data_IF_201431672592
#
_entry.id   IF_201431672592
#
_cell.length_a   1.000
_cell.length_b   1.000
_cell.length_c   1.000
_cell.angle_alpha   90.00
_cell.angle_beta   90.00
_cell.angle_gamma   90.00
#
_symmetry.space_group_name_H-M   'P 1'
#
loop_
_entity.id
_entity.type
_entity.pdbx_description
1 polymer ?
#
# COMPACT_ATOMS: atom_id res chain seq x y z
N UNK A 1 -5.56 1.60 3.88
CA UNK A 1 -6.23 0.15 4.98
C UNK A 1 -6.23 0.57 6.14
N UNK A 2 -7.00 -0.26 7.24
CA UNK A 2 -7.30 -0.16 8.48
C UNK A 2 -6.05 -1.44 9.38
N UNK A 3 -5.18 -0.73 9.98
CA UNK A 3 -4.59 -1.65 10.78
C UNK A 3 -4.83 -2.10 12.29
N UNK A 4 -5.10 -3.54 13.09
CA UNK A 4 -5.35 -3.80 14.01
C UNK A 4 -4.50 -5.04 14.47
N UNK A 5 -4.34 -4.93 15.83
CA UNK A 5 -3.43 -6.09 16.11
C UNK A 5 -4.52 -6.97 16.86
N UNK A 6 -3.71 -8.43 17.22
CA UNK A 6 -4.38 -9.47 17.48
C UNK A 6 -5.76 -9.38 19.04
N UNK A 7 -5.43 -8.04 19.08
CA UNK A 7 -6.43 -7.84 20.31
C UNK A 7 -7.98 -7.07 19.68
N UNK A 8 -7.83 -6.68 18.28
CA UNK A 8 -8.41 -6.20 17.21
C UNK A 8 -8.80 -4.23 18.16
N UNK A 9 -7.79 -3.83 18.54
CA UNK A 9 -6.76 -2.99 18.55
C UNK A 9 -6.76 -1.85 17.73
N UNK A 10 -6.92 -0.63 17.61
CA UNK A 10 -6.02 -0.36 16.12
C UNK A 10 -4.93 0.50 16.31
N UNK A 11 -4.30 0.03 15.30
CA UNK A 11 -3.17 0.32 15.67
C UNK A 11 -2.39 1.06 14.45
N UNK A 12 -3.58 1.33 13.48
CA UNK A 12 -3.01 2.44 12.31
C UNK A 12 -3.54 2.12 11.01
N UNK A 13 -2.78 2.70 9.92
CA UNK A 13 -3.45 2.69 8.47
C UNK A 13 -2.08 1.88 7.65
N UNK A 14 -2.77 1.63 6.44
CA UNK A 14 -1.78 1.01 5.22
C UNK A 14 -2.32 1.55 4.22
N UNK A 15 -1.45 2.59 3.92
CA UNK A 15 -1.63 2.63 2.09
C UNK A 15 -0.93 1.95 0.95
N UNK A 16 -1.66 1.56 0.25
CA UNK A 16 -1.20 1.25 -0.77
C UNK A 16 -1.10 1.83 -1.99
N UNK A 17 0.27 2.16 -2.90
CA UNK A 17 0.46 2.95 -4.07
C UNK A 17 0.42 2.27 -5.06
N UNK A 18 -1.06 2.21 -5.33
CA UNK A 18 -1.71 1.87 -7.34
C UNK A 18 -2.13 2.86 -8.04
N UNK A 19 -1.97 2.52 -9.41
CA UNK A 19 -2.33 3.11 -10.35
C UNK A 19 -4.24 3.92 -10.13
N UNK A 20 -4.66 4.96 -10.70
CA UNK A 20 -6.28 5.13 -10.13
C UNK A 20 -7.20 4.23 -10.74
N UNK A 21 -7.65 3.97 -9.77
CA UNK A 21 -8.84 2.83 -10.26
C UNK A 21 -10.17 3.50 -11.17
N UNK A 22 -9.91 2.69 -12.24
CA UNK A 22 -10.77 2.54 -13.55
C UNK A 22 -12.37 1.43 -13.38
N UNK A 23 -13.20 2.23 -13.06
CA UNK A 23 -14.46 1.57 -13.55
C UNK A 23 -14.57 0.91 -14.24
N UNK A 24 -15.20 -0.39 -14.75
CA UNK A 24 -14.76 -1.68 -15.77
C UNK A 24 -16.27 -2.31 -15.72
N UNK A 25 -17.06 -2.86 -16.75
CA UNK A 25 -18.27 -3.78 -16.65
C UNK A 25 -17.96 -4.91 -15.25
N UNK A 26 -16.38 -5.54 -15.52
CA UNK A 26 -16.37 -6.48 -14.31
C UNK A 26 -15.69 -5.90 -13.33
N UNK A 27 -15.61 -4.59 -13.02
CA UNK A 27 -15.17 -4.36 -11.45
C UNK A 27 -14.69 -3.02 -11.64
N UNK A 28 -13.37 -2.83 -10.49
CA UNK A 28 -12.16 -1.95 -10.82
C UNK A 28 -11.32 -2.44 -11.09
N UNK A 29 -10.77 -1.87 -12.26
CA UNK A 29 -9.12 -2.19 -12.78
C UNK A 29 -8.01 -1.01 -11.99
N UNK A 30 -7.09 -1.80 -11.30
CA UNK A 30 -5.78 -0.64 -11.16
C UNK A 30 -4.06 -2.14 -10.78
N UNK A 31 -3.28 -1.31 -10.72
CA UNK A 31 -1.90 -2.34 -10.58
C UNK A 31 -1.22 -1.48 -9.31
N UNK A 32 -1.35 -2.57 -8.39
CA UNK A 32 0.22 -2.47 -7.29
C UNK A 32 1.83 -1.72 -8.32
N UNK A 33 1.65 -0.94 -7.23
CA UNK A 33 3.09 0.56 -7.64
C UNK A 33 4.11 -0.20 -6.36
N UNK A 34 3.94 -1.30 -5.88
CA UNK A 34 4.96 -2.20 -5.67
C UNK A 34 5.64 -1.03 -4.24
N UNK A 35 5.26 0.40 -4.05
CA UNK A 35 5.69 1.02 -2.88
C UNK A 35 4.31 1.03 -1.68
N UNK A 36 4.82 1.21 -1.00
CA UNK A 36 3.64 1.29 0.25
C UNK A 36 4.44 2.38 1.48
N UNK A 37 2.92 3.20 2.16
CA UNK A 37 2.77 3.89 2.95
C UNK A 37 2.36 2.57 4.39
N UNK A 38 3.27 2.83 5.47
CA UNK A 38 2.78 2.41 6.73
C UNK A 38 2.53 3.43 7.83
N UNK A 39 1.11 3.55 8.53
CA UNK A 39 1.11 5.09 9.47
C UNK A 39 0.41 4.23 10.93
N UNK A 40 1.18 4.79 11.93
CA UNK A 40 1.04 4.18 13.58
C UNK A 40 -0.39 5.60 13.85
N UNK A 41 -1.25 4.63 15.10
CA UNK A 41 -2.32 5.61 14.94
C UNK A 41 -1.62 6.66 15.47
N UNK A 42 -0.66 7.38 16.16
CA UNK A 42 -0.29 8.55 16.76
C UNK A 42 0.28 9.49 15.59
N UNK A 43 0.08 9.09 14.15
CA UNK A 43 0.34 9.72 12.98
C UNK A 43 2.12 9.47 12.59
N UNK A 44 2.75 8.46 12.97
CA UNK A 44 4.25 8.57 12.98
C UNK A 44 3.88 7.72 10.99
N UNK A 45 4.83 8.00 9.96
CA UNK A 45 4.52 6.98 9.04
C UNK A 45 5.88 6.68 8.57
N UNK A 46 6.00 5.52 7.37
CA UNK A 46 7.62 5.53 6.85
C UNK A 46 6.80 4.43 5.35
N UNK A 47 7.97 4.77 4.73
CA UNK A 47 7.78 3.54 3.60
C UNK A 47 7.78 2.27 3.75
N UNK A 48 7.10 1.09 2.90
CA UNK A 48 7.67 0.13 3.04
C UNK A 48 7.67 -0.49 1.83
N UNK A 49 8.58 -1.54 1.34
CA UNK A 49 9.35 -2.13 0.36
C UNK A 49 9.74 -1.21 -0.27
N UNK A 50 10.51 -0.46 -0.17
CA UNK A 50 10.93 -0.03 -0.93
C UNK A 50 12.25 -0.55 -1.83
N UNK A 51 12.78 -1.43 -1.33
CA UNK A 51 13.78 -2.07 -2.36
C UNK A 51 13.37 -3.15 -3.40
N UNK A 52 12.00 -3.52 -3.21
CA UNK A 52 10.95 -4.14 -3.81
C UNK A 52 10.99 -3.17 -5.12
N UNK A 53 10.23 -1.73 -4.90
CA UNK A 53 10.26 -0.71 -5.54
C UNK A 53 11.36 -0.54 -6.60
N UNK A 54 12.53 -0.47 -5.66
CA UNK A 54 13.97 -0.33 -6.28
C UNK A 54 14.34 -1.70 -7.69
N UNK A 55 14.06 -3.05 -7.07
CA UNK A 55 13.97 -3.65 -7.80
C UNK A 55 13.55 -4.12 -9.28
N UNK A 56 12.49 -3.66 -8.79
CA UNK A 56 11.00 -3.96 -10.33
C UNK A 56 11.33 -2.40 -11.57
N UNK A 57 11.95 -0.96 -10.50
CA UNK A 57 12.92 -0.46 -11.69
C UNK A 57 14.11 -1.05 -12.66
N UNK A 58 15.23 -1.46 -11.71
CA UNK A 58 16.00 -2.54 -12.12
C UNK A 58 16.13 -3.35 -13.07
N UNK A 59 14.40 -4.38 -13.38
CA UNK A 59 14.34 -4.94 -14.42
C UNK A 59 13.09 -4.15 -15.14
N UNK A 60 12.81 -3.23 -15.05
CA UNK A 60 11.68 -2.53 -15.95
C UNK A 60 10.57 -2.97 -16.08
N UNK A 61 9.77 -2.93 -14.96
CA UNK A 61 8.75 -3.52 -14.57
C UNK A 61 8.02 -2.11 -13.89
#
# INVERSE_FOLDING_TARGET
GLSFDASGSFTGWYGNIEAPFVRTPLGIDTHDLALDVVATADGQWRWKDEDEFRRRLEVGI
#
